data_IF_864343591710
#
_entry.id   IF_864343591710
#
_cell.length_a   1.000
_cell.length_b   1.000
_cell.length_c   1.000
_cell.angle_alpha   90.00
_cell.angle_beta   90.00
_cell.angle_gamma   90.00
#
_symmetry.space_group_name_H-M   'P 1'
#
loop_
_entity.id
_entity.type
_entity.pdbx_description
1 polymer ?
#
# COMPACT_ATOMS: atom_id res chain seq x y z
N UNK A 1 -35.12 8.01 6.03
CA UNK A 1 -34.83 8.03 4.86
C UNK A 1 -35.25 6.63 4.06
N UNK A 2 -35.33 5.73 4.60
CA UNK A 2 -35.61 4.24 3.65
C UNK A 2 -33.78 3.80 3.30
N UNK A 3 -33.19 4.42 3.71
CA UNK A 3 -31.95 3.46 3.29
C UNK A 3 -31.15 2.18 4.55
N UNK A 4 -31.13 1.17 3.72
CA UNK A 4 -30.96 -0.23 4.54
C UNK A 4 -29.57 -0.99 3.53
N UNK A 5 -29.34 -0.03 3.11
CA UNK A 5 -28.05 -0.93 2.05
C UNK A 5 -26.53 0.62 2.03
N UNK A 6 -25.27 0.02 2.76
CA UNK A 6 -24.36 1.24 2.43
C UNK A 6 -23.26 0.41 1.38
N UNK A 7 -22.49 1.07 0.37
CA UNK A 7 -21.60 0.85 0.05
C UNK A 7 -20.12 1.95 0.11
N UNK A 8 -19.32 1.13 0.64
CA UNK A 8 -17.81 2.19 1.01
C UNK A 8 -16.86 2.05 0.36
N UNK A 9 -16.29 2.95 -0.03
CA UNK A 9 -15.19 3.18 -1.31
C UNK A 9 -14.03 3.74 -0.32
N UNK A 10 -13.28 2.91 -0.04
CA UNK A 10 -11.61 3.55 0.88
C UNK A 10 -10.62 2.54 1.26
N UNK A 11 -9.99 3.08 2.04
CA UNK A 11 -8.57 2.08 2.15
C UNK A 11 -8.70 1.27 3.82
N UNK A 12 -7.85 0.61 4.62
CA UNK A 12 -8.19 0.40 5.83
C UNK A 12 -8.84 0.85 6.54
N UNK A 13 -8.78 2.30 7.28
CA UNK A 13 -9.85 2.73 8.10
C UNK A 13 -10.90 2.93 7.77
N UNK A 14 -11.57 2.84 6.32
CA UNK A 14 -12.51 3.44 6.08
C UNK A 14 -13.45 1.99 5.91
N UNK A 15 -12.72 0.73 5.97
CA UNK A 15 -13.32 -0.65 5.22
C UNK A 15 -13.68 -0.96 7.40
N UNK A 16 -12.48 -0.64 8.14
CA UNK A 16 -12.50 -0.95 9.63
C UNK A 16 -13.72 -0.13 10.17
N UNK A 17 -13.71 1.06 10.03
CA UNK A 17 -15.30 1.77 10.22
C UNK A 17 -16.87 1.53 10.13
N UNK A 18 -16.27 0.71 8.87
CA UNK A 18 -17.38 0.20 8.09
C UNK A 18 -18.10 -1.34 8.59
N UNK A 19 -17.14 -2.11 9.35
CA UNK A 19 -17.33 -3.29 9.87
C UNK A 19 -17.70 -3.30 11.48
N UNK A 20 -17.15 -2.17 11.91
CA UNK A 20 -17.66 -1.42 13.66
C UNK A 20 -19.07 -1.11 13.35
N UNK A 21 -18.83 -0.44 12.24
CA UNK A 21 -20.84 -0.06 12.52
C UNK A 21 -22.15 -1.03 11.78
N UNK A 22 -21.47 -1.85 11.20
CA UNK A 22 -21.89 -3.07 11.12
C UNK A 22 -22.39 -3.97 12.39
N UNK A 23 -21.36 -4.22 12.93
CA UNK A 23 -21.42 -4.92 14.34
C UNK A 23 -21.52 -4.19 15.48
N UNK A 24 -21.87 -2.87 15.35
CA UNK A 24 -22.61 -2.38 16.81
C UNK A 24 -24.05 -1.49 16.29
N UNK A 25 -24.71 -2.27 14.51
CA UNK A 25 -25.52 -1.67 14.54
C UNK A 25 -26.84 -1.65 15.44
N UNK A 26 -27.25 -2.98 15.30
CA UNK A 26 -28.03 -3.80 16.53
C UNK A 26 -28.13 -2.52 17.81
N UNK A 27 -26.54 -1.95 18.55
CA UNK A 27 -26.59 -1.48 19.79
C UNK A 27 -27.06 0.02 19.39
N UNK A 28 -27.04 0.33 18.45
CA UNK A 28 -27.25 2.08 18.10
C UNK A 28 -28.78 2.03 17.54
N UNK A 29 -29.26 1.28 16.93
CA UNK A 29 -30.89 1.00 16.95
C UNK A 29 -31.66 1.09 18.24
N UNK A 30 -30.97 0.28 19.06
CA UNK A 30 -31.74 0.43 20.39
C UNK A 30 -31.30 2.24 20.93
N UNK A 31 -30.22 2.04 20.88
CA UNK A 31 -29.56 3.62 21.58
C UNK A 31 -30.76 4.32 20.34
N UNK A 32 -31.27 4.69 19.78
CA UNK A 32 -32.27 5.77 19.18
C UNK A 32 -33.56 5.69 18.89
N UNK A 33 -34.09 4.01 19.72
CA UNK A 33 -35.55 4.18 19.89
C UNK A 33 -35.10 4.42 21.58
N UNK A 34 -34.85 4.09 22.43
CA UNK A 34 -34.66 4.73 23.47
C UNK A 34 -34.39 5.98 23.73
N UNK A 35 -33.90 6.88 23.02
CA UNK A 35 -33.91 8.44 22.73
C UNK A 35 -34.83 8.87 21.83
N UNK A 36 -36.39 8.28 21.39
CA UNK A 36 -37.52 8.53 20.36
C UNK A 36 -36.81 9.30 19.33
N UNK A 37 -35.43 8.70 18.73
CA UNK A 37 -35.54 9.28 17.64
C UNK A 37 -35.77 8.36 16.52
N UNK A 38 -36.00 7.42 16.44
CA UNK A 38 -36.33 6.24 15.60
C UNK A 38 -37.89 5.12 16.44
N UNK A 39 -38.67 5.65 15.68
CA UNK A 39 -40.01 4.13 16.59
C UNK A 39 -38.98 2.59 16.27
N UNK A 40 -39.76 2.15 17.73
CA UNK A 40 -39.36 0.64 17.94
C UNK A 40 -39.53 -0.61 16.52
N UNK A 41 -41.06 -0.21 15.72
CA UNK A 41 -41.21 -0.44 14.35
C UNK A 41 -40.28 -0.41 13.29
N UNK A 42 -39.73 0.68 13.07
CA UNK A 42 -38.61 1.07 12.24
C UNK A 42 -37.41 0.57 12.46
N UNK A 43 -37.23 0.02 14.00
CA UNK A 43 -36.11 -1.05 14.26
C UNK A 43 -35.84 -1.60 14.11
N UNK A 44 -37.11 -2.59 13.99
CA UNK A 44 -37.65 -3.94 13.49
C UNK A 44 -37.59 -4.66 11.88
N UNK A 45 -37.68 -3.24 11.41
CA UNK A 45 -37.62 -3.64 9.65
C UNK A 45 -36.27 -3.24 9.30
N UNK A 46 -35.50 -2.71 10.51
CA UNK A 46 -33.54 -3.08 9.70
C UNK A 46 -32.91 -3.82 11.03
N UNK A 47 -33.23 -4.80 11.09
CA UNK A 47 -32.37 -5.65 11.96
C UNK A 47 -31.01 -5.43 12.11
N UNK A 48 -30.48 -5.29 10.54
CA UNK A 48 -29.18 -6.09 10.06
C UNK A 48 -28.77 -4.22 9.24
N UNK A 49 -27.39 -3.91 9.17
CA UNK A 49 -26.98 -3.16 7.61
C UNK A 49 -26.57 -4.06 6.86
N UNK A 50 -27.04 -3.65 5.81
CA UNK A 50 -26.06 -4.58 4.46
C UNK A 50 -25.38 -3.61 3.85
N UNK A 51 -24.17 -4.06 4.07
CA UNK A 51 -22.91 -3.36 3.82
C UNK A 51 -22.06 -4.29 2.41
N UNK A 52 -20.82 -2.95 2.08
CA UNK A 52 -20.40 -3.36 0.77
C UNK A 52 -19.02 -2.36 1.00
N UNK A 53 -17.86 -3.17 0.30
CA UNK A 53 -16.43 -2.44 0.70
C UNK A 53 -15.82 -2.79 -0.45
N UNK A 54 -15.56 -1.67 -1.44
CA UNK A 54 -14.65 -1.52 -1.78
C UNK A 54 -13.15 -1.16 -1.45
N UNK A 55 -12.57 -1.90 -1.76
CA UNK A 55 -11.05 -1.30 -1.66
C UNK A 55 -10.27 -0.39 -2.30
N UNK A 56 -10.20 0.92 -1.69
CA UNK A 56 -9.62 1.99 -2.43
C UNK A 56 -8.44 2.20 -2.12
N UNK A 57 -7.76 1.81 -1.38
CA UNK A 57 -6.36 1.87 -0.75
C UNK A 57 -4.96 1.58 -2.63
N UNK A 58 -4.08 2.75 -2.29
CA UNK A 58 -2.80 1.61 -3.35
C UNK A 58 -1.82 1.42 -2.67
N UNK A 59 -1.75 0.66 -1.66
CA UNK A 59 -0.75 -0.09 -0.79
C UNK A 59 -0.82 -1.13 -1.24
N UNK A 60 -2.27 -2.20 -1.43
CA UNK A 60 -2.13 -3.56 -2.52
C UNK A 60 -2.25 -4.72 -0.76
N UNK A 61 -2.44 -3.73 0.27
CA UNK A 61 -2.43 -4.86 1.60
C UNK A 61 -3.51 -5.74 2.33
N UNK A 62 -4.26 -5.47 1.25
CA UNK A 62 -5.57 -6.02 2.18
C UNK A 62 -5.88 -7.80 1.48
N UNK A 63 -5.73 -8.27 2.67
CA UNK A 63 -6.11 -9.81 2.43
C UNK A 63 -7.51 -10.10 1.87
N UNK A 64 -7.71 -10.83 0.85
CA UNK A 64 -8.97 -11.28 0.20
C UNK A 64 -9.39 -10.39 -0.94
N UNK A 65 -8.48 -9.22 -1.29
CA UNK A 65 -8.41 -8.44 -2.40
C UNK A 65 -6.60 -8.64 -2.97
N UNK A 66 -7.24 -9.28 -4.52
CA UNK A 66 -6.34 -9.48 -5.64
C UNK A 66 -5.63 -8.32 -5.89
N UNK A 67 -6.08 -6.78 -6.05
CA UNK A 67 -5.54 -5.73 -6.35
C UNK A 67 -6.29 -5.04 -6.09
N UNK A 68 -6.24 -3.70 -5.22
CA UNK A 68 -6.56 -2.54 -4.88
C UNK A 68 -6.88 -1.28 -5.84
N UNK A 69 -8.02 -1.13 -5.82
CA UNK A 69 -8.49 -0.21 -6.73
C UNK A 69 -7.38 1.21 -7.48
N UNK A 70 -6.51 1.51 -6.34
CA UNK A 70 -5.48 2.09 -6.73
C UNK A 70 -4.23 2.07 -6.91
N UNK A 71 -3.89 0.62 -7.03
CA UNK A 71 -2.30 0.34 -6.99
C UNK A 71 -2.06 0.36 -8.43
N UNK A 72 -2.79 0.14 -8.69
CA UNK A 72 -2.34 0.24 -10.56
C UNK A 72 -1.99 1.67 -10.79
N UNK A 73 -2.87 2.40 -10.52
CA UNK A 73 -2.20 4.05 -11.21
C UNK A 73 -1.21 4.62 -10.45
N UNK A 74 -0.67 4.11 -9.04
CA UNK A 74 -0.09 4.55 -7.98
C UNK A 74 0.91 3.68 -8.55
N UNK A 75 1.71 2.47 -9.18
CA UNK A 75 2.21 1.80 -10.02
C UNK A 75 2.49 2.51 -10.79
N UNK A 76 2.04 2.83 -11.90
CA UNK A 76 2.53 3.89 -12.99
C UNK A 76 2.62 5.22 -12.48
N UNK A 77 2.37 5.64 -12.01
CA UNK A 77 3.01 6.87 -10.70
C UNK A 77 4.31 6.66 -11.10
N UNK A 78 4.39 5.52 -10.05
CA UNK A 78 6.07 5.36 -9.77
C UNK A 78 7.02 5.31 -10.83
N UNK A 79 6.62 3.97 -11.86
CA UNK A 79 7.59 3.87 -13.10
C UNK A 79 7.59 5.51 -13.93
N UNK A 80 6.51 6.18 -13.99
CA UNK A 80 6.80 7.45 -14.84
C UNK A 80 7.95 8.11 -13.62
N UNK A 81 7.72 8.33 -12.74
CA UNK A 81 9.14 9.13 -12.11
C UNK A 81 10.24 8.23 -12.09
N UNK A 82 10.64 6.91 -12.04
CA UNK A 82 11.59 6.20 -12.46
C UNK A 82 12.09 6.25 -13.56
N UNK A 83 11.54 6.81 -14.77
CA UNK A 83 12.35 6.70 -16.16
C UNK A 83 12.44 8.22 -16.17
N UNK A 84 11.70 9.02 -15.34
CA UNK A 84 12.38 10.83 -15.50
C UNK A 84 13.81 10.90 -14.67
N UNK A 85 13.55 9.81 -13.71
CA UNK A 85 15.05 10.05 -12.97
C UNK A 85 16.73 9.07 -13.38
N UNK A 86 16.03 8.22 -14.37
CA UNK A 86 16.57 7.30 -15.08
C UNK A 86 18.15 8.43 -16.10
N UNK A 87 16.82 9.09 -16.95
CA UNK A 87 17.34 9.89 -17.55
C UNK A 87 18.26 10.89 -17.18
N UNK A 88 18.41 11.47 -15.94
CA UNK A 88 18.95 12.75 -15.05
C UNK A 88 20.76 11.79 -14.04
N UNK A 89 19.81 10.51 -13.88
CA UNK A 89 20.81 9.61 -13.36
C UNK A 89 22.18 9.11 -14.42
N UNK A 90 21.50 8.76 -15.39
CA UNK A 90 22.93 8.42 -16.96
C UNK A 90 23.37 10.08 -16.86
N UNK A 91 22.95 10.68 -16.83
CA UNK A 91 23.62 12.09 -17.30
C UNK A 91 24.42 12.68 -16.46
N UNK A 92 24.29 12.67 -15.57
CA UNK A 92 25.25 12.87 -14.03
C UNK A 92 26.13 11.58 -13.32
N UNK A 93 25.78 10.48 -14.04
CA UNK A 93 26.51 9.33 -13.13
C UNK A 93 26.26 9.56 -11.88
N UNK A 94 24.88 9.36 -11.64
CA UNK A 94 24.34 9.23 -10.22
C UNK A 94 24.01 7.77 -9.86
N UNK A 95 23.91 7.62 -8.72
CA UNK A 95 22.73 6.28 -8.08
C UNK A 95 21.61 7.23 -7.38
N UNK A 96 20.32 6.65 -7.64
CA UNK A 96 19.13 7.01 -6.79
C UNK A 96 19.07 6.47 -6.39
N UNK A 97 18.22 6.35 -4.93
CA UNK A 97 17.26 5.65 -3.86
C UNK A 97 16.03 6.32 -4.01
N UNK A 98 14.95 5.10 -4.26
CA UNK A 98 13.55 5.62 -4.72
C UNK A 98 12.74 4.84 -3.74
N UNK A 99 13.24 5.96 -2.45
CA UNK A 99 11.08 5.58 -1.28
C UNK A 99 9.97 5.24 -2.19
N UNK A 100 9.28 4.22 -1.86
CA UNK A 100 8.11 3.77 -2.15
C UNK A 100 6.85 3.42 -1.43
N UNK A 101 6.01 3.90 -1.23
CA UNK A 101 4.77 3.44 -0.33
C UNK A 101 4.18 2.16 -0.41
N UNK A 102 3.61 1.85 0.60
CA UNK A 102 2.70 0.48 0.23
C UNK A 102 2.82 0.10 1.75
N UNK A 103 2.96 1.20 3.06
CA UNK A 103 2.97 0.38 4.09
C UNK A 103 4.07 -0.73 4.13
N UNK A 104 3.17 -1.72 4.76
CA UNK A 104 3.62 -3.71 5.05
C UNK A 104 3.75 -4.20 3.59
N UNK A 105 3.69 -3.47 2.17
CA UNK A 105 3.34 -4.03 1.42
C UNK A 105 4.58 -4.19 0.59
N UNK A 106 5.13 -4.84 0.23
CA UNK A 106 6.34 -4.68 -1.05
C UNK A 106 5.68 -4.18 -2.73
N UNK A 107 4.65 -4.91 -2.95
CA UNK A 107 4.01 -5.19 -4.20
C UNK A 107 4.12 -3.60 -5.17
N UNK A 108 4.16 -2.45 -4.63
CA UNK A 108 4.36 -1.56 -5.70
C UNK A 108 6.28 -1.30 -5.89
N UNK A 109 6.44 -1.22 -4.93
CA UNK A 109 8.07 -1.22 -4.82
C UNK A 109 8.95 -2.39 -6.18
N UNK A 110 8.06 -3.81 -5.50
CA UNK A 110 8.95 -5.12 -6.19
C UNK A 110 8.14 -4.16 -8.04
N UNK A 111 7.13 -4.25 -8.57
CA UNK A 111 6.50 -4.41 -9.44
C UNK A 111 6.85 -3.21 -10.13
N UNK A 112 7.54 -2.04 -9.66
CA UNK A 112 7.95 -0.60 -10.01
C UNK A 112 9.63 -1.14 -10.58
N UNK A 113 10.29 -1.71 -9.49
CA UNK A 113 11.81 -1.91 -10.08
C UNK A 113 11.58 -3.42 -10.80
N UNK A 114 10.82 -3.85 -10.90
CA UNK A 114 10.72 -4.95 -12.53
C UNK A 114 10.31 -4.31 -13.94
N UNK A 115 9.28 -3.49 -13.78
CA UNK A 115 8.92 -2.63 -14.64
C UNK A 115 9.80 -0.88 -15.16
N UNK A 116 10.41 -0.11 -14.19
CA UNK A 116 11.17 0.55 -14.54
C UNK A 116 12.96 -0.18 -14.76
N UNK A 117 13.11 -0.97 -14.17
CA UNK A 117 14.51 -1.96 -14.72
C UNK A 117 15.46 -1.45 -13.16
N UNK A 118 14.94 -1.31 -12.30
CA UNK A 118 15.80 -1.16 -10.84
C UNK A 118 17.27 -2.08 -11.02
N UNK A 119 18.10 -2.01 -10.48
CA UNK A 119 19.67 -2.49 -9.90
C UNK A 119 19.20 -3.10 -9.03
N UNK A 120 18.14 -2.84 -7.73
CA UNK A 120 18.49 -3.28 -6.50
C UNK A 120 16.72 -3.24 -5.74
N UNK A 121 16.35 -4.24 -5.01
CA UNK A 121 14.82 -3.82 -4.13
C UNK A 121 14.87 -4.30 -2.97
N UNK A 122 14.33 -3.65 -1.87
CA UNK A 122 14.15 -3.94 -0.85
C UNK A 122 12.70 -3.65 -0.53
N UNK A 123 12.53 -4.80 -0.05
CA UNK A 123 10.62 -5.28 -0.02
C UNK A 123 10.19 -5.73 2.15
N UNK A 124 9.14 -5.29 2.18
CA UNK A 124 9.03 -5.90 3.99
C UNK A 124 9.07 -7.64 3.76
N UNK A 125 8.68 -8.10 2.70
CA UNK A 125 8.09 -9.79 2.62
C UNK A 125 9.58 -10.43 2.53
N UNK A 126 10.45 -9.75 2.33
CA UNK A 126 12.24 -10.18 2.29
C UNK A 126 12.91 -9.63 2.77
N UNK A 127 12.89 -9.38 4.36
CA UNK A 127 14.17 -8.80 4.97
C UNK A 127 15.60 -9.06 4.64
N UNK A 128 16.47 -8.57 3.86
CA UNK A 128 17.80 -8.68 3.86
C UNK A 128 18.91 -9.41 4.78
N UNK A 129 19.53 -10.01 4.12
CA UNK A 129 20.80 -11.01 5.44
C UNK A 129 21.39 -9.74 5.59
N UNK A 130 22.33 -10.58 6.55
CA UNK A 130 23.39 -9.60 7.29
C UNK A 130 24.34 -9.20 6.06
N UNK A 131 25.45 -8.18 5.98
CA UNK A 131 25.96 -7.86 5.04
C UNK A 131 25.55 -7.39 3.43
N UNK A 132 23.74 -7.10 3.39
CA UNK A 132 23.37 -6.92 2.26
C UNK A 132 23.78 -5.35 1.61
N UNK A 133 24.23 -4.87 2.38
CA UNK A 133 24.71 -3.35 1.88
C UNK A 133 26.10 -3.40 0.61
N UNK A 134 26.72 -4.39 1.55
CA UNK A 134 28.11 -4.80 0.49
C UNK A 134 28.01 -5.32 -0.81
N UNK A 135 26.59 -6.55 -0.88
CA UNK A 135 26.18 -7.30 -1.67
C UNK A 135 25.66 -6.46 -2.59
N UNK A 136 25.26 -5.41 -2.21
CA UNK A 136 24.06 -4.16 -2.73
C UNK A 136 25.54 -3.08 -3.61
N UNK A 137 25.96 -2.78 -3.03
CA UNK A 137 27.45 -2.11 -3.53
C UNK A 137 28.17 -3.07 -4.57
N UNK A 138 28.06 -4.23 -4.42
CA UNK A 138 28.71 -5.13 -5.43
C UNK A 138 28.49 -5.02 -6.62
N UNK A 139 26.92 -5.15 -6.69
CA UNK A 139 26.24 -5.03 -7.40
C UNK A 139 26.08 -4.29 -8.65
N UNK A 140 25.93 -2.98 -7.58
CA UNK A 140 25.81 -1.52 -8.33
C UNK A 140 27.40 -1.35 -9.13
N UNK A 141 28.25 -1.60 -8.77
CA UNK A 141 29.62 -1.50 -9.18
C UNK A 141 30.07 -2.61 -10.41
N UNK A 142 29.36 -3.71 -10.26
CA UNK A 142 29.16 -4.60 -12.00
C UNK A 142 28.92 -3.84 -12.66
N UNK A 143 27.63 -3.31 -12.28
CA UNK A 143 26.99 -2.57 -13.25
C UNK A 143 27.70 -1.96 -13.84
N UNK A 144 28.11 -0.77 -13.16
CA UNK A 144 29.34 0.48 -13.69
C UNK A 144 30.38 -0.38 -14.25
N UNK A 145 30.95 -1.64 -13.83
CA UNK A 145 32.07 -2.02 -14.52
C UNK A 145 31.47 -2.83 -16.28
N UNK A 146 30.01 -3.09 -16.45
CA UNK A 146 29.44 -3.41 -17.51
C UNK A 146 29.37 -2.44 -18.51
N UNK A 147 29.53 -1.01 -17.70
CA UNK A 147 29.40 0.01 -18.73
C UNK A 147 27.95 0.93 -18.38
N UNK A 148 27.00 0.68 -17.80
CA UNK A 148 26.29 1.00 -16.91
C UNK A 148 26.65 2.66 -16.40
N UNK A 149 25.35 3.80 -16.82
CA UNK A 149 25.79 5.13 -16.20
C UNK A 149 25.23 5.59 -15.44
N UNK A 150 24.24 4.90 -14.63
CA UNK A 150 23.54 4.97 -13.35
C UNK A 150 22.81 4.06 -12.96
N UNK A 151 22.51 4.21 -11.73
CA UNK A 151 22.36 3.30 -10.98
C UNK A 151 20.95 3.41 -9.84
N UNK A 152 19.92 2.67 -10.34
CA UNK A 152 18.19 2.75 -9.09
C UNK A 152 18.40 1.55 -8.42
N UNK A 153 18.25 1.96 -7.22
CA UNK A 153 17.45 1.50 -6.28
C UNK A 153 15.77 1.31 -5.63
N UNK A 154 15.19 0.34 -5.61
CA UNK A 154 13.91 0.91 -5.21
C UNK A 154 13.92 0.36 -3.90
N UNK A 155 13.29 0.88 -2.74
CA UNK A 155 12.91 0.56 -0.93
C UNK A 155 11.27 1.05 -1.14
N UNK A 156 10.84 0.31 -0.21
CA UNK A 156 9.52 0.20 -0.04
C UNK A 156 9.68 0.81 1.78
N UNK A 157 8.64 1.43 1.76
CA UNK A 157 8.78 2.32 3.00
C UNK A 157 8.60 1.67 4.25
N UNK A 158 8.22 0.40 4.24
CA UNK A 158 7.91 -1.00 5.14
C UNK A 158 9.31 -1.81 5.21
N UNK A 159 10.21 -1.22 4.60
CA UNK A 159 11.28 -2.18 4.52
C UNK A 159 12.09 -2.82 5.40
N UNK A 160 12.31 -3.15 6.36
CA UNK A 160 13.31 -3.87 7.66
C UNK A 160 14.42 -4.63 7.18
N UNK A 161 15.68 -4.43 7.73
CA UNK A 161 16.53 -5.78 7.92
C UNK A 161 16.13 -6.65 9.12
N UNK A 162 16.31 -7.38 9.39
CA UNK A 162 16.97 -9.04 10.04
C UNK A 162 16.24 -8.54 11.65
N UNK A 163 16.66 -7.53 11.85
CA UNK A 163 16.59 -7.16 13.64
C UNK A 163 15.70 -6.38 13.45
N UNK A 164 14.66 -6.19 12.01
CA UNK A 164 13.42 -5.47 12.88
C UNK A 164 13.55 -4.00 12.57
N UNK A 165 14.89 -3.56 11.86
CA UNK A 165 15.16 -1.98 11.92
C UNK A 165 14.90 -1.52 10.36
N UNK A 166 14.09 -0.25 10.33
CA UNK A 166 13.84 0.35 9.24
C UNK A 166 15.05 -0.07 8.25
N UNK A 167 14.76 0.24 6.64
CA UNK A 167 15.89 0.40 6.02
C UNK A 167 15.62 1.79 5.06
N UNK A 168 14.56 2.42 5.35
CA UNK A 168 14.39 3.75 4.50
C UNK A 168 14.14 4.67 5.81
N UNK A 169 14.36 5.72 5.47
CA UNK A 169 14.26 6.88 6.58
C UNK A 169 13.28 7.61 7.07
#
# INVERSE_FOLDING_TARGET
HGIDRLVVIGGDGSLTGLDVLRTEWTGLLAELVDTGQVSAEVAREHPTLMIAGLVGSIDNDLVGSDMTIGADTALHRIVDAIDDLTSTAASHQRSFVVEVMGRHCGYLALMAAVAGGADYVLIPERPPENGWEDRMCAELKRGRQAGRRDSIVIVAEGATDRAGNRISS
#
